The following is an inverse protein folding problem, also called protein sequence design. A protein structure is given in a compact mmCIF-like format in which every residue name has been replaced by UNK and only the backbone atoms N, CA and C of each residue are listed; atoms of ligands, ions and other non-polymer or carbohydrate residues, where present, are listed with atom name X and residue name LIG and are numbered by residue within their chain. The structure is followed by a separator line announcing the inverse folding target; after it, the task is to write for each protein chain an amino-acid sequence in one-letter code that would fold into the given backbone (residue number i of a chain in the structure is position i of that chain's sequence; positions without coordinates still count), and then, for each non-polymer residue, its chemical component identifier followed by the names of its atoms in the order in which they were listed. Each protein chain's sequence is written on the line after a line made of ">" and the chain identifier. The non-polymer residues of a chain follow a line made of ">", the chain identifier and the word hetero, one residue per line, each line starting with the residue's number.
data_IF_480846497614
#
_entry.id   IF_480846497614
#
_cell.length_a   1.000
_cell.length_b   1.000
_cell.length_c   1.000
_cell.angle_alpha   90.00
_cell.angle_beta   90.00
_cell.angle_gamma   90.00
#
_symmetry.space_group_name_H-M   'P 1'
#
loop_
_entity.id
_entity.type
_entity.pdbx_description
1 polymer ?
#
# COMPACT_ATOMS: atom_id res chain seq x y z
N UNK A 1 -7.72 13.83 -25.08
CA UNK A 1 -8.11 11.57 -25.22
C UNK A 1 -8.41 11.80 -23.57
N UNK A 2 -9.22 10.63 -23.04
CA UNK A 2 -8.96 10.04 -21.56
C UNK A 2 -8.00 8.95 -21.73
N UNK A 3 -7.49 9.03 -20.51
CA UNK A 3 -6.17 7.72 -19.83
C UNK A 3 -7.32 6.58 -20.09
N UNK A 4 -6.46 5.44 -20.19
CA UNK A 4 -6.76 4.31 -20.28
C UNK A 4 -7.30 4.13 -18.58
N UNK A 5 -7.78 2.95 -18.45
CA UNK A 5 -8.18 2.19 -16.95
C UNK A 5 -7.37 2.32 -16.79
N UNK A 6 -6.40 1.46 -16.56
CA UNK A 6 -5.22 1.72 -16.07
C UNK A 6 -4.34 2.33 -15.19
N UNK A 7 -4.22 3.77 -16.05
CA UNK A 7 -3.80 5.13 -15.47
C UNK A 7 -5.06 5.59 -14.73
N UNK A 8 -5.95 5.48 -15.18
CA UNK A 8 -7.13 6.31 -14.49
C UNK A 8 -7.12 5.57 -12.81
N UNK A 9 -6.90 4.37 -12.89
CA UNK A 9 -7.16 3.44 -11.50
C UNK A 9 -5.95 3.98 -10.76
N UNK A 10 -4.25 4.14 -11.49
CA UNK A 10 -3.05 4.41 -10.92
C UNK A 10 -2.83 5.84 -10.41
N UNK A 11 -3.71 6.77 -11.33
CA UNK A 11 -4.09 8.32 -10.79
C UNK A 11 -4.36 8.17 -9.39
N UNK A 12 -5.50 7.86 -9.41
CA UNK A 12 -6.26 7.61 -8.07
C UNK A 12 -4.97 7.33 -7.10
N UNK A 13 -4.72 6.14 -7.26
CA UNK A 13 -3.62 5.31 -6.51
C UNK A 13 -2.48 6.87 -5.56
N UNK A 14 -1.83 7.39 -6.95
CA UNK A 14 -1.29 8.57 -6.42
C UNK A 14 -2.03 9.23 -5.76
N UNK A 15 -3.30 10.07 -5.83
CA UNK A 15 -3.55 10.85 -5.46
C UNK A 15 -3.93 10.13 -3.71
N UNK A 16 -4.03 8.90 -3.52
CA UNK A 16 -4.74 8.23 -2.28
C UNK A 16 -2.91 8.89 -1.76
N UNK A 17 -1.82 8.26 -2.36
CA UNK A 17 -0.34 8.27 -1.48
C UNK A 17 -0.14 9.42 -0.55
N UNK A 18 -0.62 10.45 -1.06
CA UNK A 18 -0.68 11.99 -0.58
C UNK A 18 -0.94 11.72 0.69
N UNK A 19 -1.88 11.16 1.18
CA UNK A 19 -2.00 10.62 2.95
C UNK A 19 -1.01 9.29 3.71
N UNK A 20 -0.14 8.92 2.63
CA UNK A 20 1.11 8.33 3.16
C UNK A 20 1.68 8.92 4.15
N UNK A 21 1.83 8.34 5.62
CA UNK A 21 2.72 8.58 6.67
C UNK A 21 3.51 7.78 6.82
N UNK A 22 4.77 8.32 6.00
CA UNK A 22 6.34 8.02 5.95
C UNK A 22 7.30 8.89 5.72
N UNK A 23 8.17 9.14 6.87
CA UNK A 23 8.93 10.25 6.71
C UNK A 23 10.04 9.68 5.61
N UNK A 24 10.28 8.52 5.04
CA UNK A 24 10.91 8.12 3.53
C UNK A 24 10.34 7.91 2.09
N UNK A 25 9.12 7.61 2.23
CA UNK A 25 8.21 7.61 1.11
C UNK A 25 6.58 7.04 1.33
N UNK A 26 6.00 7.97 0.39
CA UNK A 26 4.43 8.10 0.26
C UNK A 26 3.95 6.80 -0.62
N UNK A 27 3.39 5.95 -0.06
CA UNK A 27 2.72 5.47 -1.71
C UNK A 27 1.13 4.82 -1.27
N UNK A 28 0.98 4.89 -2.06
CA UNK A 28 -1.00 4.13 -2.18
C UNK A 28 -1.28 3.07 -2.87
N UNK A 29 -2.27 2.74 -2.59
CA UNK A 29 -3.11 1.30 -3.45
C UNK A 29 -4.66 1.41 -3.71
N UNK A 30 -4.89 1.14 -4.65
CA UNK A 30 -6.35 1.27 -4.87
C UNK A 30 -6.97 -0.26 -5.55
N UNK A 31 -7.88 -0.85 -5.17
CA UNK A 31 -8.20 -2.17 -5.38
C UNK A 31 -9.85 -1.83 -6.34
N UNK A 32 -9.63 -2.50 -7.47
CA UNK A 32 -10.60 -2.62 -8.27
C UNK A 32 -11.29 -3.83 -8.91
N UNK A 33 -12.73 -3.75 -8.88
CA UNK A 33 -13.49 -5.27 -9.13
C UNK A 33 -14.50 -4.66 -10.05
N UNK A 34 -14.56 -5.12 -11.21
CA UNK A 34 -16.05 -4.62 -11.71
C UNK A 34 -15.85 -2.99 -12.40
N UNK A 35 -14.92 -2.66 -12.70
CA UNK A 35 -14.98 -1.18 -12.56
C UNK A 35 -15.11 -0.24 -11.22
N UNK A 36 -15.52 -0.58 -10.21
CA UNK A 36 -15.15 -0.43 -8.90
C UNK A 36 -14.48 -0.30 -8.18
N UNK A 37 -14.56 0.91 -7.17
CA UNK A 37 -13.01 0.86 -6.63
C UNK A 37 -13.64 0.39 -5.09
N UNK A 38 -13.42 -0.54 -4.88
CA UNK A 38 -13.63 -1.18 -3.41
C UNK A 38 -13.05 -0.56 -2.40
N UNK A 39 -11.62 -0.79 -2.19
CA UNK A 39 -11.34 -0.68 -1.18
C UNK A 39 -9.26 0.52 -2.02
N UNK A 40 -9.60 1.49 -0.62
CA UNK A 40 -8.44 2.30 -0.65
C UNK A 40 -6.72 1.92 0.58
N UNK A 41 -5.53 1.97 0.09
CA UNK A 41 -4.83 2.41 1.31
C UNK A 41 -3.82 2.82 1.08
N UNK A 42 -3.25 3.71 2.10
CA UNK A 42 -1.82 4.34 2.29
C UNK A 42 -1.17 3.78 2.95
N UNK A 43 0.64 4.10 3.43
CA UNK A 43 1.13 3.73 4.54
C UNK A 43 0.97 4.53 5.64
N UNK A 44 0.64 3.80 6.51
CA UNK A 44 0.07 4.41 7.86
C UNK A 44 -0.29 3.84 9.07
N UNK A 45 0.11 4.16 9.95
CA UNK A 45 0.43 3.45 11.16
C UNK A 45 -0.94 2.84 11.82
N UNK A 46 -1.25 1.78 11.99
CA UNK A 46 -2.36 1.32 12.85
C UNK A 46 -2.69 2.65 14.19
N UNK A 47 -4.29 2.20 13.94
CA UNK A 47 -4.95 3.69 15.16
C UNK A 47 -4.64 3.65 16.62
N UNK A 48 -3.87 4.69 16.60
CA UNK A 48 -3.45 4.92 17.88
C UNK A 48 -2.16 4.45 18.48
N UNK A 49 -1.48 4.46 17.35
CA UNK A 49 -0.03 3.95 17.01
C UNK A 49 0.95 5.40 16.78
N UNK A 50 2.43 5.48 17.03
CA UNK A 50 3.02 6.44 16.53
C UNK A 50 3.17 6.66 15.04
N UNK A 51 3.03 7.41 14.77
CA UNK A 51 3.23 8.17 13.49
C UNK A 51 4.66 8.85 12.51
N UNK A 52 5.35 8.21 11.78
CA UNK A 52 6.63 8.78 11.48
C UNK A 52 6.26 9.66 10.96
N UNK A 53 5.23 10.13 10.11
CA UNK A 53 5.09 11.46 9.94
C UNK A 53 5.05 13.45 10.90
N UNK A 54 4.41 12.45 12.01
CA UNK A 54 4.00 13.01 13.36
C UNK A 54 5.36 13.10 14.66
N UNK A 55 6.35 11.98 14.18
CA UNK A 55 7.57 12.02 14.94
C UNK A 55 8.63 12.41 14.35
N UNK A 56 9.05 12.54 13.21
CA UNK A 56 9.82 12.79 12.29
C UNK A 56 10.91 11.19 12.05
N UNK A 57 10.68 10.64 12.99
CA UNK A 57 11.09 9.40 12.78
C UNK A 57 11.48 8.20 12.15
N UNK A 58 12.35 7.35 11.79
CA UNK A 58 11.80 5.99 10.92
C UNK A 58 12.94 4.69 12.01
N UNK A 59 11.75 3.72 12.64
CA UNK A 59 12.70 3.38 13.27
C UNK A 59 13.54 2.38 12.62
N UNK A 60 13.13 1.86 11.41
CA UNK A 60 14.48 1.21 10.34
C UNK A 60 15.85 2.05 10.36
N UNK A 61 15.69 3.30 10.22
CA UNK A 61 16.95 3.80 9.86
C UNK A 61 17.31 4.37 11.63
N UNK A 62 16.59 3.68 12.62
CA UNK A 62 17.55 4.03 14.10
C UNK A 62 17.92 2.71 14.65
N UNK A 63 17.61 1.66 13.87
CA UNK A 63 18.23 0.19 14.28
C UNK A 63 19.79 0.36 13.42
N UNK A 64 20.88 -0.18 14.32
CA UNK A 64 22.12 -0.52 13.69
C UNK A 64 21.95 -1.53 12.58
N UNK A 65 21.37 -2.79 13.02
CA UNK A 65 21.25 -4.05 12.59
C UNK A 65 20.15 -3.57 10.94
N UNK A 66 19.68 -2.67 11.22
CA UNK A 66 18.41 -2.99 9.92
C UNK A 66 19.08 -2.41 8.80
N UNK A 67 19.01 -2.94 8.02
CA UNK A 67 19.19 -2.63 6.26
C UNK A 67 18.28 -2.39 5.57
N UNK A 68 18.03 -1.04 5.29
CA UNK A 68 16.58 -0.11 5.13
C UNK A 68 15.99 -0.65 4.01
N UNK A 69 17.34 -0.66 2.20
CA UNK A 69 17.13 -1.59 1.12
C UNK A 69 17.04 -2.52 0.97
N UNK A 70 16.77 -3.60 1.67
CA UNK A 70 16.93 -4.80 1.87
C UNK A 70 15.38 -5.85 1.66
N UNK A 71 14.54 -4.56 1.65
CA UNK A 71 13.40 -4.79 1.80
C UNK A 71 12.39 -5.61 3.61
N UNK A 72 13.55 -5.36 4.24
CA UNK A 72 13.28 -5.65 5.85
C UNK A 72 12.25 -4.50 6.77
N UNK A 73 11.11 -4.41 6.66
CA UNK A 73 10.29 -3.76 7.02
C UNK A 73 9.38 -4.24 8.22
N UNK A 74 10.00 -4.85 9.23
CA UNK A 74 9.42 -5.36 10.17
C UNK A 74 9.56 -3.94 11.62
N UNK A 75 10.17 -3.72 11.37
CA UNK A 75 10.75 -2.19 12.43
C UNK A 75 9.94 -1.17 11.92
N UNK A 76 8.98 -1.32 10.72
CA UNK A 76 8.29 0.09 10.53
C UNK A 76 7.21 0.00 11.45
N UNK A 77 6.79 1.48 11.77
CA UNK A 77 5.76 1.75 12.14
C UNK A 77 4.35 1.47 11.81
N UNK A 78 4.31 2.12 9.98
CA UNK A 78 3.80 1.91 9.39
C UNK A 78 3.29 0.71 8.61
N UNK A 79 2.23 0.21 8.66
CA UNK A 79 1.49 -0.83 7.52
C UNK A 79 1.13 -0.08 6.50
N UNK A 80 2.14 -0.73 5.42
CA UNK A 80 2.14 -1.05 3.54
C UNK A 80 0.91 -0.17 3.29
N UNK A 81 0.64 0.46 1.93
CA UNK A 81 -0.22 0.43 1.30
C UNK A 81 -1.12 -0.54 0.84
N UNK A 82 -0.78 -1.52 0.31
CA UNK A 82 -1.23 -2.65 -0.07
C UNK A 82 -1.76 -3.14 0.64
N UNK A 83 -1.66 -3.68 2.22
CA UNK A 83 -1.73 -4.49 3.20
C UNK A 83 -3.11 -3.45 3.37
N UNK A 84 -3.12 -2.35 4.00
CA UNK A 84 -3.97 -1.52 4.30
C UNK A 84 -5.37 -1.57 3.32
N UNK A 85 -4.86 -1.42 2.30
CA UNK A 85 -6.31 -1.78 1.59
C UNK A 85 -7.05 -3.03 1.34
N UNK A 86 -6.03 -4.20 1.40
CA UNK A 86 -6.77 -5.50 1.82
C UNK A 86 -7.32 -5.68 3.15
N UNK A 87 -6.91 -4.91 4.04
CA UNK A 87 -7.79 -4.83 5.42
C UNK A 87 -8.84 -4.38 5.45
N UNK A 88 -9.00 -3.09 4.36
CA UNK A 88 -10.05 -2.62 4.33
C UNK A 88 -11.07 -2.79 3.53
N UNK A 89 -11.13 -4.17 2.50
CA UNK A 89 -11.96 -4.90 1.56
C UNK A 89 -12.59 -6.45 2.66
N UNK A 90 -13.36 -6.35 1.77
CA UNK A 90 -14.71 -7.21 2.20
C UNK A 90 -13.49 -8.97 0.98
N UNK A 91 -13.26 -9.93 1.76
CA UNK A 91 -13.02 -11.16 1.08
C UNK A 91 -13.74 -11.63 -0.19
N UNK A 92 -14.86 -11.13 -0.62
CA UNK A 92 -15.48 -11.18 -1.56
C UNK A 92 -15.03 -10.35 -3.11
N UNK A 93 -14.73 -8.64 -2.17
CA UNK A 93 -14.67 -7.75 -3.33
C UNK A 93 -13.30 -7.93 -3.74
N UNK A 94 -12.04 -8.61 -2.99
CA UNK A 94 -10.86 -8.90 -3.39
C UNK A 94 -10.87 -10.29 -4.43
N UNK A 95 -11.54 -11.11 -4.41
CA UNK A 95 -11.96 -12.16 -5.59
C UNK A 95 -11.97 -11.55 -6.39
N UNK A 96 -10.79 -11.76 -7.57
CA UNK A 96 -10.92 -11.71 -9.37
C UNK A 96 -10.41 -9.76 -8.95
N UNK A 97 -10.40 -9.24 -8.71
CA UNK A 97 -9.88 -7.46 -8.04
C UNK A 97 -8.57 -7.52 -9.05
N UNK A 98 -8.35 -6.62 -9.16
CA UNK A 98 -7.11 -5.56 -9.62
C UNK A 98 -6.57 -4.85 -8.53
N UNK A 99 -5.47 -4.91 -7.92
CA UNK A 99 -4.74 -3.86 -7.28
C UNK A 99 -3.85 -2.64 -8.02
N UNK A 100 -4.18 -1.58 -7.75
CA UNK A 100 -2.82 -0.68 -8.60
C UNK A 100 -1.97 -0.02 -7.37
N UNK A 101 -0.84 -0.46 -7.47
CA UNK A 101 0.18 0.33 -6.27
C UNK A 101 1.44 1.21 -7.32
N UNK A 102 1.40 2.46 -6.21
CA UNK A 102 2.21 3.60 -6.81
C UNK A 102 3.84 2.80 -6.85
N UNK A 103 4.08 2.01 -6.06
CA UNK A 103 5.64 1.12 -6.36
C UNK A 103 5.19 -0.74 -6.08
N UNK A 104 6.63 -1.09 -6.97
CA UNK A 104 6.41 -2.31 -6.70
C UNK A 104 6.31 -2.94 -4.90
N UNK A 105 5.60 -3.99 -5.61
CA UNK A 105 5.02 -4.09 -3.70
C UNK A 105 6.26 -5.07 -3.28
N UNK A 106 6.92 -5.10 -1.81
CA UNK A 106 7.66 -5.84 -1.34
C UNK A 106 7.29 -7.57 -1.14
N UNK A 107 7.83 -8.39 -0.93
CA UNK A 107 8.07 -9.76 -1.08
C UNK A 107 6.46 -9.83 -0.02
N UNK A 108 6.65 -9.68 1.18
CA UNK A 108 5.78 -9.98 2.28
C UNK A 108 4.38 -9.31 1.32
N UNK A 109 4.15 -7.94 1.12
CA UNK A 109 2.68 -7.86 0.72
C UNK A 109 1.80 -8.51 -0.61
N UNK A 110 2.57 -8.55 -1.57
CA UNK A 110 2.77 -9.67 -2.65
C UNK A 110 2.55 -10.76 -2.15
N UNK A 111 2.83 -11.60 -1.52
CA UNK A 111 2.36 -12.79 -0.82
C UNK A 111 1.23 -12.81 0.10
N UNK A 112 0.73 -11.92 0.60
CA UNK A 112 -0.72 -11.53 1.21
C UNK A 112 -1.67 -11.04 -0.21
N UNK A 113 -1.24 -10.41 -1.40
CA UNK A 113 -2.02 -10.37 -2.58
C UNK A 113 -2.64 -11.27 -3.20
N UNK A 114 -1.17 -11.80 -3.41
CA UNK A 114 -1.71 -13.58 -4.23
C UNK A 114 -2.15 -14.27 -3.08
N UNK A 115 -2.57 -14.15 -1.94
CA UNK A 115 -3.16 -15.48 -1.03
C UNK A 115 -4.45 -14.60 -1.35
N UNK A 116 -4.79 -13.29 -1.50
CA UNK A 116 -6.53 -12.42 -1.33
C UNK A 116 -7.04 -13.02 -2.46
N UNK A 117 -6.73 -13.38 -3.32
CA UNK A 117 -7.99 -13.73 -4.58
C UNK A 117 -7.69 -12.46 -5.69
N UNK A 118 -6.88 -11.25 -5.00
CA UNK A 118 -6.57 -10.07 -6.18
C UNK A 118 -5.98 -11.30 -7.28
N UNK A 119 -6.52 -10.63 -8.77
CA UNK A 119 -5.97 -11.72 -9.97
C UNK A 119 -4.86 -10.89 -10.58
N UNK A 120 -4.77 -9.62 -10.48
CA UNK A 120 -3.71 -8.46 -11.28
C UNK A 120 -3.04 -7.57 -10.50
N UNK A 121 -2.31 -7.50 -10.42
CA UNK A 121 -1.25 -6.33 -9.94
C UNK A 121 -0.73 -5.26 -11.04
N UNK A 122 -0.81 -4.26 -10.68
CA UNK A 122 -0.41 -2.84 -11.41
C UNK A 122 0.40 -2.25 -11.10
N UNK A 123 1.62 -1.91 -11.04
CA UNK A 123 2.63 -0.46 -10.54
C UNK A 123 3.41 -0.14 -11.23
#
# INVERSE_FOLDING_TARGET
>A
MRPSWDQYYFDIALAVSARGDCVRAQHGAVVVKDHKIVSTGYNGTPPGAKSCGDTGECPRALDPSSEHSKGNYDLCWATHAESNALLRASWSDLQGSTIYITGEPCPGCLKLIKSSGIKRVVW
#
